data_IF_163699476304
#
_entry.id   IF_163699476304
#
_cell.length_a   1.000
_cell.length_b   1.000
_cell.length_c   1.000
_cell.angle_alpha   90.00
_cell.angle_beta   90.00
_cell.angle_gamma   90.00
#
_symmetry.space_group_name_H-M   'P 1'
#
loop_
_entity.id
_entity.type
_entity.pdbx_description
1 polymer ?
#
# COMPACT_ATOMS: atom_id res chain seq x y z
N UNK A 1 4.78 -20.67 43.86
CA UNK A 1 5.58 -20.52 42.86
C UNK A 1 4.99 -21.23 41.70
N UNK A 2 4.86 -22.79 42.15
CA UNK A 2 3.77 -23.54 41.61
C UNK A 2 2.72 -23.26 41.41
N UNK A 3 1.80 -22.55 41.97
CA UNK A 3 0.06 -22.33 41.58
C UNK A 3 0.37 -21.60 40.61
N UNK A 4 1.22 -20.52 40.38
CA UNK A 4 1.13 -19.41 39.29
C UNK A 4 1.61 -20.35 38.30
N UNK A 5 2.55 -21.12 37.73
CA UNK A 5 2.78 -21.92 36.74
C UNK A 5 1.74 -22.63 36.74
N UNK A 6 1.07 -23.31 36.94
CA UNK A 6 -0.46 -23.98 37.23
C UNK A 6 -1.04 -23.10 36.14
N UNK A 7 -1.36 -21.78 36.69
CA UNK A 7 -2.63 -21.19 36.20
C UNK A 7 -2.21 -20.69 34.84
N UNK A 8 -0.96 -20.16 34.80
CA UNK A 8 0.10 -19.85 33.47
C UNK A 8 -0.74 -21.22 32.31
N UNK A 9 -0.51 -22.29 33.03
CA UNK A 9 -0.33 -23.54 31.90
C UNK A 9 -1.90 -23.44 31.57
N UNK A 10 -3.12 -23.60 32.21
CA UNK A 10 -4.37 -23.31 32.39
C UNK A 10 -4.62 -22.27 31.24
N UNK A 11 -4.19 -21.01 31.75
CA UNK A 11 -4.54 -19.96 30.66
C UNK A 11 -4.30 -20.50 29.27
N UNK A 12 -2.91 -21.12 29.03
CA UNK A 12 -2.21 -21.28 27.72
C UNK A 12 -2.81 -22.45 26.91
N UNK A 13 -3.50 -23.10 27.62
CA UNK A 13 -4.40 -24.45 27.32
C UNK A 13 -5.61 -23.75 27.10
N UNK A 14 -6.50 -22.89 27.95
CA UNK A 14 -7.58 -22.09 26.92
C UNK A 14 -7.70 -21.60 25.95
N UNK A 15 -6.36 -20.74 25.60
CA UNK A 15 -5.92 -20.15 24.45
C UNK A 15 -5.52 -21.20 23.61
N UNK A 16 -5.14 -21.85 23.27
CA UNK A 16 -4.83 -22.92 22.55
C UNK A 16 -6.17 -23.42 21.67
N UNK A 17 -6.80 -24.04 22.79
CA UNK A 17 -8.18 -24.48 22.37
C UNK A 17 -9.25 -23.39 21.46
N UNK A 18 -9.27 -22.32 21.99
CA UNK A 18 -9.49 -21.15 21.54
C UNK A 18 -9.32 -20.85 19.89
N UNK A 19 -8.00 -21.07 19.56
CA UNK A 19 -7.71 -20.97 18.52
C UNK A 19 -7.62 -22.08 17.59
N UNK A 20 -7.58 -23.55 17.89
CA UNK A 20 -8.18 -24.32 17.06
C UNK A 20 -9.41 -24.25 16.88
N UNK A 21 -10.06 -23.97 17.51
CA UNK A 21 -11.63 -23.88 17.90
C UNK A 21 -11.82 -22.30 16.46
N UNK A 22 -11.15 -21.15 16.68
CA UNK A 22 -11.44 -20.90 15.51
C UNK A 22 -10.65 -21.02 14.08
N UNK A 23 -9.71 -21.46 14.14
CA UNK A 23 -9.14 -22.36 12.70
C UNK A 23 -10.01 -23.04 12.36
N UNK A 24 -10.99 -23.87 13.01
CA UNK A 24 -11.91 -25.11 12.66
C UNK A 24 -12.80 -24.03 11.99
N UNK A 25 -13.83 -23.18 12.60
CA UNK A 25 -14.43 -21.90 12.07
C UNK A 25 -14.23 -21.44 10.59
N UNK A 26 -13.15 -20.96 10.65
CA UNK A 26 -12.43 -20.27 9.11
C UNK A 26 -11.89 -21.05 8.04
N UNK A 27 -11.40 -22.88 8.80
CA UNK A 27 -11.89 -23.98 7.66
C UNK A 27 -13.57 -24.04 7.09
N UNK A 28 -14.79 -23.59 7.72
CA UNK A 28 -16.18 -23.88 7.17
C UNK A 28 -16.36 -22.62 6.25
N UNK A 29 -15.93 -20.80 6.83
CA UNK A 29 -16.04 -20.52 5.85
C UNK A 29 -15.61 -20.29 4.32
N UNK A 30 -14.05 -21.03 4.12
CA UNK A 30 -14.08 -21.65 3.03
C UNK A 30 -14.34 -22.46 2.20
N UNK A 31 -15.06 -23.45 2.68
CA UNK A 31 -15.61 -24.32 1.85
C UNK A 31 -16.78 -24.16 1.14
N UNK A 32 -17.00 -22.50 1.74
CA UNK A 32 -18.24 -22.31 0.43
C UNK A 32 -18.16 -21.28 -0.27
N UNK A 33 -17.22 -20.85 -0.59
CA UNK A 33 -16.60 -19.78 -1.08
C UNK A 33 -15.44 -19.59 -1.93
N UNK A 34 -15.57 -19.21 -3.08
CA UNK A 34 -14.13 -19.11 -3.85
C UNK A 34 -13.14 -17.86 -2.60
N UNK A 35 -12.02 -18.68 -2.61
CA UNK A 35 -10.49 -18.29 -2.39
C UNK A 35 -10.46 -16.56 -2.39
N UNK A 36 -10.19 -16.52 -1.19
CA UNK A 36 -9.36 -15.14 -0.92
C UNK A 36 -8.74 -15.00 0.50
N UNK A 37 -7.56 -15.25 -0.16
CA UNK A 37 -6.25 -15.12 0.92
C UNK A 37 -6.72 -13.97 2.44
N UNK A 38 -6.47 -14.62 3.35
CA UNK A 38 -6.46 -14.04 4.63
C UNK A 38 -5.66 -13.01 5.15
N UNK A 39 -6.41 -11.52 4.92
CA UNK A 39 -5.95 -10.63 5.68
C UNK A 39 -6.64 -10.44 6.94
N UNK A 40 -6.22 -10.25 7.97
CA UNK A 40 -6.54 -9.98 9.30
C UNK A 40 -8.03 -8.68 9.16
N UNK A 41 -9.27 -9.22 9.72
CA UNK A 41 -10.60 -8.15 9.48
C UNK A 41 -10.10 -7.43 10.79
N UNK A 42 -10.51 -5.76 9.98
CA UNK A 42 -10.43 -4.90 10.53
C UNK A 42 -11.24 -4.47 11.79
N UNK A 43 -9.93 -3.81 12.48
CA UNK A 43 -11.19 -3.26 13.79
C UNK A 43 -11.18 -1.98 13.53
N UNK A 44 -12.33 -1.51 13.29
CA UNK A 44 -13.18 0.00 12.94
C UNK A 44 -11.87 0.97 13.07
N UNK A 45 -11.30 1.55 12.05
CA UNK A 45 -10.56 2.81 11.92
C UNK A 45 -11.00 2.83 10.29
N UNK A 46 -12.19 4.19 10.41
CA UNK A 46 -12.77 4.74 8.98
C UNK A 46 -11.68 6.00 9.46
N UNK A 47 -11.06 6.06 8.90
CA UNK A 47 -9.71 6.98 8.70
C UNK A 47 -10.26 7.33 7.55
N UNK A 48 -10.84 8.73 7.77
CA UNK A 48 -11.35 9.54 6.35
C UNK A 48 -10.23 9.92 5.00
N UNK A 49 -10.61 10.02 3.85
CA UNK A 49 -9.79 9.94 2.87
C UNK A 49 -9.18 11.31 2.70
N UNK A 50 -9.31 12.37 3.19
CA UNK A 50 -8.67 13.78 3.60
C UNK A 50 -7.59 13.44 4.63
N UNK A 51 -7.68 13.04 5.45
CA UNK A 51 -6.93 12.32 6.55
C UNK A 51 -5.46 11.71 5.74
N UNK A 52 -5.84 10.31 4.63
CA UNK A 52 -5.19 9.80 4.06
C UNK A 52 -4.07 10.65 3.01
N UNK A 53 -4.90 11.42 2.45
CA UNK A 53 -4.57 12.62 1.33
C UNK A 53 -3.37 13.19 2.35
N UNK A 54 -3.74 13.96 3.34
CA UNK A 54 -2.78 15.05 4.31
C UNK A 54 -1.72 14.18 4.27
N UNK A 55 -1.39 12.95 5.30
CA UNK A 55 -0.62 12.20 5.51
C UNK A 55 0.33 11.60 4.11
N UNK A 56 -0.12 11.10 2.96
CA UNK A 56 0.66 10.70 1.95
C UNK A 56 1.55 11.93 1.30
N UNK A 57 0.44 13.42 1.44
CA UNK A 57 1.59 14.22 0.96
C UNK A 57 2.67 14.67 1.94
N UNK A 58 2.17 14.40 2.93
CA UNK A 58 3.18 14.53 4.11
C UNK A 58 4.70 14.12 3.92
N UNK A 59 4.15 12.30 3.64
CA UNK A 59 5.85 11.50 3.32
C UNK A 59 6.04 12.24 1.99
N UNK A 60 4.90 12.15 0.77
CA UNK A 60 5.41 12.38 -0.36
C UNK A 60 7.01 14.00 -0.29
N UNK A 61 6.18 14.77 0.30
CA UNK A 61 7.00 16.55 1.12
C UNK A 61 8.30 15.63 1.17
N UNK A 62 8.09 15.40 2.69
CA UNK A 62 9.07 14.60 2.99
C UNK A 62 10.50 13.69 2.03
N UNK A 63 9.57 12.87 1.54
CA UNK A 63 10.80 12.46 0.38
C UNK A 63 11.87 12.88 -0.54
N UNK A 64 10.68 13.86 -1.32
CA UNK A 64 11.45 15.39 -2.19
C UNK A 64 12.30 16.04 -1.69
N UNK A 65 11.80 16.35 -0.49
CA UNK A 65 12.74 17.20 0.68
C UNK A 65 14.15 16.31 0.61
N UNK A 66 14.23 15.38 1.43
CA UNK A 66 15.17 14.24 1.45
C UNK A 66 15.95 14.09 0.25
N UNK A 67 15.72 13.79 -0.52
CA UNK A 67 15.65 13.34 -2.25
C UNK A 67 16.72 14.71 -2.71
N UNK A 68 16.12 15.88 -2.56
CA UNK A 68 16.98 17.11 -2.84
C UNK A 68 17.61 17.44 -2.14
N UNK A 69 17.95 17.74 -0.62
CA UNK A 69 18.81 18.12 0.15
C UNK A 69 20.15 17.51 0.03
N UNK A 70 20.04 16.13 0.08
CA UNK A 70 21.19 15.05 -0.49
C UNK A 70 21.31 14.63 -1.57
N UNK A 71 20.96 15.34 -2.52
CA UNK A 71 21.15 15.13 -3.68
C UNK A 71 23.11 15.60 -4.19
N UNK A 72 23.64 14.30 -4.32
CA UNK A 72 25.27 13.97 -4.72
C UNK A 72 25.09 13.62 -6.32
N UNK A 73 23.98 14.03 -6.74
CA UNK A 73 24.35 14.05 -8.43
C UNK A 73 23.62 11.92 -8.87
N UNK A 74 24.16 11.32 -7.34
CA UNK A 74 23.73 9.75 -7.58
C UNK A 74 22.07 9.33 -7.52
N UNK A 75 21.43 10.46 -6.74
CA UNK A 75 20.12 10.12 -6.81
C UNK A 75 20.06 8.59 -6.22
N UNK A 76 20.46 8.60 -5.08
CA UNK A 76 20.64 7.17 -3.93
C UNK A 76 19.73 7.52 -2.79
N UNK A 77 19.35 9.00 -2.47
CA UNK A 77 18.16 9.37 -1.44
C UNK A 77 17.09 9.42 -2.22
N UNK A 78 16.29 8.95 -3.38
CA UNK A 78 15.06 9.10 -3.76
C UNK A 78 14.86 7.58 -3.94
N UNK A 79 13.58 7.47 -3.10
CA UNK A 79 12.91 6.11 -2.96
C UNK A 79 11.51 6.24 -4.30
N UNK A 80 11.61 6.43 -5.16
CA UNK A 80 11.14 6.94 -6.63
C UNK A 80 10.26 6.19 -7.00
N UNK A 81 10.11 4.34 -6.75
CA UNK A 81 8.94 4.00 -6.76
C UNK A 81 7.90 3.94 -5.62
N UNK A 82 8.42 4.32 -4.46
CA UNK A 82 7.47 4.73 -3.52
C UNK A 82 6.44 6.02 -3.66
N UNK A 83 7.38 6.98 -4.00
CA UNK A 83 6.73 8.65 -4.50
C UNK A 83 5.77 8.24 -5.74
N UNK A 84 5.77 7.37 -6.68
CA UNK A 84 5.17 7.44 -7.74
C UNK A 84 4.08 6.53 -7.31
N UNK A 85 3.66 5.57 -6.08
CA UNK A 85 2.83 5.10 -5.19
C UNK A 85 1.94 6.12 -4.92
N UNK A 86 2.40 7.09 -3.90
CA UNK A 86 1.77 8.31 -2.83
C UNK A 86 1.52 9.52 -4.03
N UNK A 87 1.73 9.59 -5.15
CA UNK A 87 1.29 10.39 -6.23
C UNK A 87 0.18 10.05 -7.06
N UNK A 88 0.06 8.86 -7.21
CA UNK A 88 -1.16 8.05 -7.68
C UNK A 88 -1.94 7.95 -7.13
N UNK A 89 -1.83 7.26 -5.89
CA UNK A 89 -2.84 7.35 -4.79
C UNK A 89 -3.70 8.46 -3.74
N UNK A 90 -3.29 9.68 -4.06
CA UNK A 90 -2.72 10.55 -3.92
C UNK A 90 -4.41 11.12 -4.82
N UNK A 91 -3.87 10.83 -6.41
CA UNK A 91 -4.73 11.27 -7.33
C UNK A 91 -6.03 10.13 -7.14
N UNK A 92 -5.99 8.89 -7.35
CA UNK A 92 -7.35 7.97 -6.82
C UNK A 92 -8.29 8.26 -5.47
N UNK A 93 -7.41 9.00 -4.95
CA UNK A 93 -8.15 9.27 -3.74
C UNK A 93 -8.75 10.29 -3.87
N UNK A 94 -8.35 11.39 -4.49
CA UNK A 94 -8.85 12.32 -5.67
C UNK A 94 -9.83 12.41 -6.31
N UNK A 95 -10.24 11.20 -7.11
CA UNK A 95 -10.77 11.29 -8.06
C UNK A 95 -9.94 12.13 -9.42
N UNK A 96 -8.83 12.22 -9.33
CA UNK A 96 -8.27 12.52 -10.54
C UNK A 96 -7.42 11.84 -11.24
N UNK A 97 -7.89 12.16 -12.38
CA UNK A 97 -6.90 11.06 -13.41
C UNK A 97 -5.54 11.56 -13.65
N UNK A 98 -4.12 10.62 -13.89
CA UNK A 98 -2.79 11.35 -13.87
C UNK A 98 -2.00 10.12 -14.73
N UNK A 99 -1.29 10.86 -15.88
CA UNK A 99 -0.53 10.27 -17.09
C UNK A 99 0.45 9.55 -16.73
N UNK A 100 1.01 8.47 -17.04
CA UNK A 100 1.94 7.97 -17.13
C UNK A 100 3.18 8.99 -16.89
N UNK A 101 3.28 10.07 -18.49
CA UNK A 101 4.04 10.85 -17.98
C UNK A 101 4.45 11.81 -17.15
N UNK A 102 3.52 12.15 -16.48
CA UNK A 102 3.09 13.04 -15.22
C UNK A 102 3.73 12.77 -14.06
N UNK A 103 3.63 11.22 -13.84
CA UNK A 103 3.84 10.45 -12.58
C UNK A 103 5.56 10.06 -12.96
N UNK A 104 6.27 9.92 -14.17
CA UNK A 104 7.36 9.86 -14.28
C UNK A 104 8.44 11.08 -14.25
N UNK A 105 7.58 12.50 -14.31
CA UNK A 105 7.91 13.68 -13.94
C UNK A 105 8.30 13.92 -12.87
N UNK A 106 7.17 13.73 -12.03
CA UNK A 106 7.16 13.88 -10.54
C UNK A 106 8.38 12.78 -10.20
N UNK A 107 8.52 11.51 -10.68
CA UNK A 107 9.85 11.08 -9.88
C UNK A 107 11.01 11.18 -9.23
N UNK A 108 11.23 12.08 -9.80
CA UNK A 108 12.91 12.85 -9.10
C UNK A 108 14.29 12.08 -9.87
N UNK A 109 13.61 11.16 -10.93
CA UNK A 109 14.70 10.31 -11.75
C UNK A 109 14.80 10.63 -13.29
N UNK A 110 15.66 9.95 -13.76
CA UNK A 110 15.30 10.07 -15.32
C UNK A 110 14.52 9.57 -15.68
N UNK A 111 13.70 10.10 -16.74
CA UNK A 111 12.22 9.86 -17.58
C UNK A 111 12.51 8.43 -17.87
N UNK A 112 13.44 7.62 -18.51
CA UNK A 112 13.80 6.49 -19.44
C UNK A 112 13.79 5.62 -17.99
N UNK A 113 14.21 5.83 -16.89
CA UNK A 113 14.20 5.15 -15.89
C UNK A 113 13.09 5.24 -15.01
N UNK A 114 12.22 6.14 -15.01
CA UNK A 114 10.70 6.21 -14.31
C UNK A 114 9.88 5.06 -15.43
N UNK A 115 9.87 4.93 -16.78
CA UNK A 115 9.08 4.94 -17.50
C UNK A 115 9.65 3.31 -17.39
N UNK A 116 10.77 2.83 -17.13
CA UNK A 116 11.26 0.77 -16.85
C UNK A 116 10.65 0.80 -15.32
N UNK A 117 10.30 1.34 -14.62
CA UNK A 117 10.24 0.99 -13.00
C UNK A 117 8.57 1.15 -12.94
N UNK A 118 7.55 2.16 -13.71
CA UNK A 118 5.85 2.28 -13.94
C UNK A 118 5.90 0.84 -14.84
N UNK A 119 6.25 0.49 -15.59
CA UNK A 119 6.47 -0.84 -16.20
C UNK A 119 6.82 -2.41 -15.47
N UNK A 120 8.13 -2.41 -14.81
CA UNK A 120 7.89 -3.25 -13.78
C UNK A 120 6.84 -3.37 -12.74
N UNK A 121 6.37 -1.92 -12.21
CA UNK A 121 5.22 -1.88 -11.15
C UNK A 121 3.99 -1.98 -11.32
N UNK A 122 3.87 -2.09 -12.79
CA UNK A 122 2.43 -2.45 -13.26
C UNK A 122 1.98 -3.55 -13.84
N UNK A 123 3.64 -4.52 -13.84
CA UNK A 123 3.75 -5.99 -14.04
C UNK A 123 3.29 -6.81 -12.31
N UNK A 124 4.10 -6.20 -11.65
CA UNK A 124 3.72 -6.69 -10.53
C UNK A 124 2.61 -6.52 -9.40
N UNK A 125 1.38 -5.50 -10.52
CA UNK A 125 0.44 -5.49 -10.11
C UNK A 125 0.32 -4.30 -9.07
N UNK A 126 1.08 -3.19 -8.52
CA UNK A 126 0.83 -2.46 -7.95
C UNK A 126 0.31 -1.70 -8.68
N UNK A 127 0.90 -1.22 -9.66
CA UNK A 127 -0.08 -0.03 -10.94
C UNK A 127 -0.46 -0.91 -11.70
N UNK A 128 -2.03 0.16 -11.99
CA UNK A 128 -2.68 -0.24 -13.21
C UNK A 128 -2.72 0.72 -14.39
N UNK A 129 -2.45 0.47 -15.43
CA UNK A 129 -2.61 1.13 -16.96
C UNK A 129 -3.69 1.21 -17.43
N UNK A 130 -4.41 2.60 -18.08
CA UNK A 130 -5.38 2.60 -19.00
C UNK A 130 -5.25 3.10 -19.81
N UNK A 131 -6.03 3.05 -21.22
CA UNK A 131 -5.32 3.89 -22.25
C UNK A 131 -6.63 5.41 -22.09
N UNK A 132 -6.17 6.21 -22.21
CA UNK A 132 -7.22 7.07 -22.66
C UNK A 132 -8.12 7.66 -23.80
N UNK A 133 -9.58 7.46 -23.30
CA UNK A 133 -10.60 7.11 -24.66
C UNK A 133 -10.53 8.57 -25.65
N UNK A 134 -9.61 9.19 -25.55
CA UNK A 134 -10.03 10.75 -26.05
C UNK A 134 -8.09 10.72 -27.00
N UNK A 135 -7.36 10.07 -26.48
CA UNK A 135 -6.02 9.90 -27.15
C UNK A 135 -5.73 8.84 -26.80
N UNK A 136 -5.25 7.77 -27.70
CA UNK A 136 -4.31 6.51 -27.67
C UNK A 136 -3.08 6.63 -26.96
N UNK A 137 -2.30 7.45 -27.42
CA UNK A 137 -0.97 8.05 -27.15
C UNK A 137 -0.79 8.49 -25.45
N UNK A 138 -1.86 8.97 -25.13
CA UNK A 138 -1.85 8.77 -23.38
C UNK A 138 -2.13 7.94 -22.87
N UNK A 139 -1.31 7.40 -21.68
CA UNK A 139 -2.14 6.25 -20.78
C UNK A 139 -2.30 7.05 -19.39
N UNK A 140 -3.30 6.48 -18.76
CA UNK A 140 -3.72 6.92 -17.81
C UNK A 140 -2.83 5.81 -16.26
N UNK A 141 -2.94 6.43 -15.24
CA UNK A 141 -1.97 5.49 -14.06
C UNK A 141 -2.94 5.65 -13.01
N UNK A 142 -3.57 4.24 -12.52
CA UNK A 142 -4.17 4.56 -10.77
C UNK A 142 -3.16 3.39 -10.28
N UNK A 143 -4.04 3.41 -8.79
CA UNK A 143 -3.07 2.28 -7.94
C UNK A 143 -3.89 1.22 -7.88
N UNK A 144 -3.31 -0.28 -8.17
CA UNK A 144 -4.28 -1.45 -7.57
C UNK A 144 -4.77 -1.07 -6.61
N UNK A 145 -6.33 -2.45 -6.41
CA UNK A 145 -6.80 -2.34 -5.07
C UNK A 145 -5.62 -2.60 -4.28
N UNK A 146 -4.89 -3.84 -4.04
CA UNK A 146 -4.16 -4.17 -3.26
C UNK A 146 -3.45 -3.39 -2.71
N UNK A 147 -2.34 -2.61 -3.84
CA UNK A 147 -1.45 -1.64 -3.66
C UNK A 147 -2.05 -0.49 -2.51
N UNK A 148 -3.62 0.00 -3.21
CA UNK A 148 -3.57 1.24 -2.28
C UNK A 148 -4.35 0.68 -1.07
N UNK A 149 -4.51 -0.43 -0.90
CA UNK A 149 -5.00 -0.97 1.23
C UNK A 149 -3.36 -0.96 1.70
N UNK A 150 -2.24 -1.38 0.90
CA UNK A 150 -0.92 -1.87 1.55
C UNK A 150 -0.93 -0.44 1.95
N UNK A 151 -0.41 0.52 1.00
CA UNK A 151 -0.41 2.45 1.65
C UNK A 151 -1.20 2.95 2.60
N UNK A 152 -2.25 2.29 2.08
CA UNK A 152 -3.41 3.05 3.48
C UNK A 152 -3.32 2.22 4.89
N UNK A 153 -2.64 0.91 4.71
CA UNK A 153 -2.19 0.37 6.33
C UNK A 153 -1.31 1.22 6.62
N UNK A 154 -0.21 1.42 5.81
CA UNK A 154 1.30 2.12 6.67
C UNK A 154 1.02 3.34 6.65
N UNK A 155 0.13 4.31 5.93
CA UNK A 155 -0.43 5.47 6.41
C UNK A 155 -1.35 6.04 7.51
N UNK A 156 -2.21 4.42 8.07
CA UNK A 156 -2.68 4.29 9.37
C UNK A 156 -1.36 4.35 10.28
N UNK A 157 -0.67 3.42 10.12
CA UNK A 157 0.77 3.09 11.37
C UNK A 157 1.98 4.54 11.36
N UNK A 158 1.73 4.88 10.59
CA UNK A 158 2.85 5.87 10.68
C UNK A 158 2.34 7.35 11.00
N UNK A 159 1.64 7.70 11.19
CA UNK A 159 0.39 9.14 10.97
C UNK A 159 0.22 9.53 12.26
#
# INVERSE_FOLDING_TARGET
>A
MDEVRVEIAAIRSVLSQASEKMEALNGLIISSGSQVCAEPVLANDNMDSCELIRRAEKMLKWGRFKSETLNFGSGLFTDSCWNMCLDTYICDLKGTKVTVSSIAHGSGIPMTTAMRYINVMAEEGMLEKSPNPSDNRMIFLSTSMTCKAKISTILRQLG
#
